data_IF_046750370324
#
_entry.id   IF_046750370324
#
_cell.length_a   1.000
_cell.length_b   1.000
_cell.length_c   1.000
_cell.angle_alpha   90.00
_cell.angle_beta   90.00
_cell.angle_gamma   90.00
#
_symmetry.space_group_name_H-M   'P 1'
#
loop_
_entity.id
_entity.type
_entity.pdbx_description
1 polymer ?
#
# COMPACT_ATOMS: atom_id res chain seq x y z
N UNK A 1 7.29 -8.18 -8.89
CA UNK A 1 6.04 -7.49 -8.30
C UNK A 1 5.24 -6.96 -8.70
N UNK A 2 3.96 -7.36 -8.43
CA UNK A 2 2.83 -7.31 -9.34
C UNK A 2 2.37 -6.14 -9.14
N UNK A 3 1.77 -5.03 -9.98
CA UNK A 3 0.58 -3.99 -9.73
C UNK A 3 -0.54 -3.90 -9.30
N UNK A 4 -1.24 -5.16 -9.70
CA UNK A 4 -2.57 -5.59 -9.07
C UNK A 4 -2.64 -6.24 -7.30
N UNK A 5 -1.63 -6.49 -7.36
CA UNK A 5 -1.11 -6.58 -5.94
C UNK A 5 -1.61 -5.41 -4.81
N UNK A 6 -0.89 -4.79 -5.57
CA UNK A 6 -1.44 -2.81 -5.16
C UNK A 6 -2.47 -2.46 -4.67
N UNK A 7 -2.98 -2.79 -5.93
CA UNK A 7 -4.22 -2.25 -6.31
C UNK A 7 -5.15 -2.52 -5.40
N UNK A 8 -4.99 -3.92 -5.20
CA UNK A 8 -6.15 -5.04 -4.44
C UNK A 8 -5.81 -4.66 -2.79
N UNK A 9 -4.72 -4.30 -2.64
CA UNK A 9 -4.58 -3.61 -1.36
C UNK A 9 -4.96 -2.88 -0.85
N UNK A 10 -4.73 -1.28 -2.15
CA UNK A 10 -5.53 0.28 -1.88
C UNK A 10 -6.92 -0.01 -2.09
N UNK A 11 -7.58 -0.45 -2.24
CA UNK A 11 -9.07 -1.43 -2.40
C UNK A 11 -9.47 -1.98 -0.81
N UNK A 12 -8.91 -2.95 -0.61
CA UNK A 12 -8.98 -3.08 0.53
C UNK A 12 -8.82 -2.04 1.70
N UNK A 13 -7.76 -1.07 1.75
CA UNK A 13 -7.51 -0.11 2.83
C UNK A 13 -8.40 0.99 3.10
N UNK A 14 -9.17 1.25 1.77
CA UNK A 14 -9.89 2.31 1.55
C UNK A 14 -11.57 1.02 2.48
N UNK A 15 -11.91 0.12 2.19
CA UNK A 15 -12.65 -0.45 2.98
C UNK A 15 -12.54 -0.79 4.07
N UNK A 16 -11.34 -0.54 4.90
CA UNK A 16 -10.91 -1.29 6.18
C UNK A 16 -10.15 -0.01 7.09
N UNK A 17 -10.77 0.44 7.95
CA UNK A 17 -10.12 1.36 9.09
C UNK A 17 -8.94 0.81 9.58
N UNK A 18 -8.58 -0.44 9.45
CA UNK A 18 -7.31 -0.77 10.65
C UNK A 18 -6.36 -0.70 9.22
N UNK A 19 -6.76 -1.06 8.02
CA UNK A 19 -5.22 -1.20 7.29
C UNK A 19 -4.93 0.06 6.67
N UNK A 20 -6.24 0.74 6.71
CA UNK A 20 -5.70 2.61 6.50
C UNK A 20 -5.05 3.42 7.30
N UNK A 21 -5.39 3.18 9.11
CA UNK A 21 -4.65 3.32 9.81
C UNK A 21 -3.07 2.79 9.97
N UNK A 22 -3.25 1.73 9.65
CA UNK A 22 -1.74 1.10 9.67
C UNK A 22 -0.81 2.14 8.82
N UNK A 23 -1.45 2.65 7.35
CA UNK A 23 -0.73 3.03 6.39
C UNK A 23 -0.45 4.12 6.56
N UNK A 24 -1.64 5.12 7.39
CA UNK A 24 -1.37 6.47 7.64
C UNK A 24 -0.46 6.96 8.87
N UNK A 25 -0.11 5.90 9.75
CA UNK A 25 0.66 5.49 10.39
C UNK A 25 2.32 5.53 10.02
N UNK A 26 2.18 5.21 8.66
CA UNK A 26 3.71 4.84 7.65
C UNK A 26 3.82 6.57 7.51
N UNK A 27 3.50 7.73 7.57
CA UNK A 27 3.29 9.05 7.22
C UNK A 27 4.05 9.23 5.94
N UNK A 28 3.84 8.54 5.12
CA UNK A 28 4.40 8.34 3.23
C UNK A 28 5.45 7.69 3.39
N UNK A 29 6.12 6.91 4.18
CA UNK A 29 6.75 6.04 3.96
C UNK A 29 6.71 4.47 2.82
N UNK A 30 6.99 4.74 1.67
CA UNK A 30 6.84 3.55 0.86
C UNK A 30 7.36 2.34 1.00
N UNK A 31 8.42 2.55 2.13
CA UNK A 31 9.05 1.05 2.39
C UNK A 31 7.68 0.27 3.22
N UNK A 32 7.56 1.26 4.58
CA UNK A 32 6.84 0.76 5.71
C UNK A 32 5.17 0.77 4.82
N UNK A 33 4.65 0.91 4.28
CA UNK A 33 3.38 0.87 3.03
C UNK A 33 3.84 -0.23 2.76
N UNK A 34 4.77 -0.83 1.87
CA UNK A 34 4.81 -2.09 0.88
C UNK A 34 4.90 -3.27 2.32
N UNK A 35 5.54 -3.02 3.71
CA UNK A 35 5.51 -3.93 4.81
C UNK A 35 3.93 -4.30 5.51
N UNK A 36 3.15 -3.15 5.62
CA UNK A 36 1.81 -3.18 5.49
C UNK A 36 1.57 -4.44 4.86
N UNK A 37 0.96 -3.85 3.59
CA UNK A 37 0.72 -4.51 2.77
C UNK A 37 1.26 -6.07 2.53
N UNK A 38 2.13 -6.17 3.21
CA UNK A 38 2.69 -7.67 2.98
C UNK A 38 2.18 -8.38 4.19
N UNK A 39 1.84 -7.88 5.46
CA UNK A 39 1.63 -8.21 6.52
C UNK A 39 -0.32 -8.42 5.87
N UNK A 40 -0.68 -8.05 5.59
CA UNK A 40 -2.18 -7.88 5.12
C UNK A 40 -2.12 -9.33 3.55
N UNK A 41 -1.21 -10.09 3.34
CA UNK A 41 -0.95 -10.78 2.10
C UNK A 41 -0.71 -10.44 0.75
N UNK A 42 -0.40 -9.00 0.86
CA UNK A 42 -0.52 -8.49 -0.67
C UNK A 42 1.28 -8.00 -0.79
N UNK A 43 1.96 -8.36 -1.57
CA UNK A 43 3.02 -8.43 -1.73
C UNK A 43 3.48 -7.45 -2.99
N UNK A 44 3.92 -6.29 -2.81
CA UNK A 44 4.16 -5.27 -3.73
C UNK A 44 5.60 -4.50 -3.19
N UNK A 45 6.22 -4.16 -4.27
CA UNK A 45 7.43 -3.07 -3.74
C UNK A 45 6.99 -1.87 -3.19
N UNK A 46 7.99 -1.42 -2.83
CA UNK A 46 8.03 0.20 -2.33
C UNK A 46 8.19 1.04 -3.90
N UNK A 47 8.86 0.76 -5.19
CA UNK A 47 8.56 1.30 -6.07
C UNK A 47 7.91 1.77 -6.60
N UNK A 48 6.37 0.32 -6.90
CA UNK A 48 5.40 0.04 -6.93
C UNK A 48 4.16 1.02 -6.52
N UNK A 49 4.83 1.29 -5.18
CA UNK A 49 3.63 2.17 -4.78
C UNK A 49 4.09 3.71 -5.02
N UNK A 50 5.35 3.87 -5.02
CA UNK A 50 5.65 5.26 -5.47
C UNK A 50 5.56 5.62 -6.68
N UNK A 51 5.48 4.91 -7.51
CA UNK A 51 4.57 4.93 -8.45
C UNK A 51 3.20 4.81 -8.97
N UNK A 52 2.31 4.52 -8.10
CA UNK A 52 1.43 4.60 -8.06
C UNK A 52 1.07 5.89 -7.52
N UNK A 53 1.90 6.01 -6.35
CA UNK A 53 1.47 8.12 -5.72
C UNK A 53 1.74 8.65 -6.87
N UNK A 54 2.35 8.70 -7.84
CA UNK A 54 3.12 9.45 -8.93
C UNK A 54 1.97 9.48 -9.69
N UNK A 55 1.23 8.62 -9.96
CA UNK A 55 0.16 8.18 -11.32
C UNK A 55 -1.05 8.93 -10.77
N UNK A 56 -1.42 8.84 -9.60
CA UNK A 56 -3.24 9.34 -8.91
C UNK A 56 -2.20 10.24 -7.34
N UNK A 57 -1.95 11.07 -7.60
CA UNK A 57 -1.63 12.62 -7.15
C UNK A 57 -2.16 13.54 -7.88
#
# INVERSE_FOLDING_TARGET
MSMKQLETFLARANGNDNIRREVEQCAGDTTCVAKVGMRHGHKFSAANFSRWQREHQ
#
